data_IF_981526015857
#
_entry.id   IF_981526015857
#
_cell.length_a   1.000
_cell.length_b   1.000
_cell.length_c   1.000
_cell.angle_alpha   90.00
_cell.angle_beta   90.00
_cell.angle_gamma   90.00
#
_symmetry.space_group_name_H-M   'P 1'
#
loop_
_entity.id
_entity.type
_entity.pdbx_description
1 polymer ?
#
# COMPACT_ATOMS: atom_id res chain seq x y z
N UNK A 1 2.57 -14.87 -11.81
CA UNK A 1 1.82 -13.64 -12.66
C UNK A 1 2.08 -14.62 -13.81
N UNK A 2 0.72 -15.13 -14.65
CA UNK A 2 0.75 -16.27 -15.88
C UNK A 2 0.39 -14.66 -16.79
N UNK A 3 1.27 -15.20 -18.08
CA UNK A 3 1.44 -14.62 -19.27
C UNK A 3 0.95 -15.53 -20.43
N UNK A 4 0.15 -15.47 -21.35
CA UNK A 4 -0.03 -15.99 -22.76
C UNK A 4 1.00 -15.56 -23.33
N UNK A 5 1.61 -16.46 -24.29
CA UNK A 5 2.78 -16.09 -24.93
C UNK A 5 2.19 -15.53 -26.53
N UNK A 6 2.46 -14.03 -26.55
CA UNK A 6 2.21 -13.39 -27.48
C UNK A 6 1.42 -12.01 -27.48
N UNK A 7 1.61 -11.79 -26.38
CA UNK A 7 1.03 -9.81 -26.03
C UNK A 7 1.94 -8.98 -26.17
N UNK A 8 1.73 -7.84 -26.86
CA UNK A 8 2.85 -6.70 -27.47
C UNK A 8 3.22 -6.31 -25.91
N UNK A 9 4.46 -5.29 -25.77
CA UNK A 9 5.06 -4.96 -24.83
C UNK A 9 4.36 -4.19 -23.87
N UNK A 10 3.59 -3.49 -24.87
CA UNK A 10 2.10 -3.01 -23.79
C UNK A 10 0.81 -2.68 -24.77
N UNK A 11 -0.11 -2.03 -23.79
CA UNK A 11 -1.54 -2.24 -24.27
C UNK A 11 -2.35 -0.91 -23.81
N UNK A 12 -3.08 -0.63 -24.79
CA UNK A 12 -3.70 0.91 -24.28
C UNK A 12 -5.28 0.29 -24.53
N UNK A 13 -6.21 1.36 -23.37
CA UNK A 13 -7.12 1.01 -22.96
C UNK A 13 -7.78 2.23 -22.55
N UNK A 14 -9.05 3.04 -23.28
CA UNK A 14 -9.98 4.36 -22.87
C UNK A 14 -10.15 4.26 -21.48
N UNK A 15 -10.53 5.37 -20.58
CA UNK A 15 -10.75 5.25 -18.92
C UNK A 15 -11.46 6.69 -19.39
N UNK A 16 -12.67 7.04 -18.30
CA UNK A 16 -13.40 8.06 -18.17
C UNK A 16 -12.65 9.59 -17.85
N UNK A 17 -11.09 9.24 -17.89
CA UNK A 17 -9.99 10.40 -17.31
C UNK A 17 -9.14 10.52 -18.99
N UNK A 18 -9.97 9.48 -19.65
CA UNK A 18 -9.03 9.62 -21.04
C UNK A 18 -8.37 8.34 -21.32
N UNK A 19 -7.38 8.47 -22.49
CA UNK A 19 -6.72 6.83 -22.88
C UNK A 19 -5.62 6.90 -21.85
N UNK A 20 -5.34 5.34 -21.83
CA UNK A 20 -4.33 5.44 -20.83
C UNK A 20 -3.68 4.25 -21.94
N UNK A 21 -2.06 4.18 -21.68
CA UNK A 21 -1.30 3.09 -22.04
C UNK A 21 -0.45 3.03 -21.01
N UNK A 22 -0.32 1.34 -20.88
CA UNK A 22 0.32 0.51 -20.26
C UNK A 22 1.27 -0.13 -20.52
N UNK A 23 2.94 0.09 -20.58
CA UNK A 23 3.95 -0.94 -21.12
C UNK A 23 5.17 -1.39 -20.08
N UNK A 24 5.67 -1.96 -20.38
CA UNK A 24 6.73 -3.18 -19.46
C UNK A 24 7.83 -2.17 -19.48
N UNK A 25 8.42 -1.86 -18.61
CA UNK A 25 9.64 -1.11 -18.49
C UNK A 25 10.73 -2.51 -17.98
N UNK A 26 11.98 -1.44 -18.63
CA UNK A 26 13.46 -2.88 -17.84
C UNK A 26 13.61 -2.72 -16.59
N UNK A 27 12.72 -2.06 -15.79
CA UNK A 27 12.98 -1.75 -14.27
C UNK A 27 12.45 -2.48 -13.66
N UNK A 28 12.82 -3.47 -12.71
CA UNK A 28 11.36 -4.24 -12.03
C UNK A 28 11.07 -3.62 -11.05
N UNK A 29 9.71 -3.49 -11.63
CA UNK A 29 8.50 -3.02 -10.28
C UNK A 29 9.02 -3.73 -9.25
N UNK A 30 9.05 -3.08 -8.49
CA UNK A 30 8.66 -3.51 -6.60
C UNK A 30 7.49 -4.08 -6.97
N UNK A 31 7.66 -5.31 -6.19
CA UNK A 31 6.15 -6.10 -5.70
C UNK A 31 5.13 -5.29 -5.26
N UNK A 32 5.34 -4.09 -4.51
CA UNK A 32 4.94 -3.32 -3.61
C UNK A 32 4.73 -1.87 -4.25
N UNK A 33 5.11 -1.57 -5.47
CA UNK A 33 4.50 -0.29 -6.80
C UNK A 33 3.28 0.17 -6.86
N UNK A 34 2.27 -0.04 -6.24
CA UNK A 34 1.43 -0.04 -6.10
C UNK A 34 1.04 0.14 -4.45
N UNK A 35 1.62 -0.14 -3.98
CA UNK A 35 1.20 0.81 -2.83
C UNK A 35 1.44 2.36 -2.66
N UNK A 36 2.38 2.46 -3.31
CA UNK A 36 3.21 4.16 -3.32
C UNK A 36 1.70 4.97 -4.10
N UNK A 37 0.72 4.63 -5.20
CA UNK A 37 -0.03 5.00 -5.37
C UNK A 37 -1.16 4.98 -3.99
N UNK A 38 -1.52 3.93 -3.95
CA UNK A 38 -2.19 4.10 -2.57
C UNK A 38 -2.19 4.38 -1.20
N UNK A 39 -0.55 4.39 -0.67
CA UNK A 39 -0.27 5.53 0.34
C UNK A 39 -0.57 7.09 -0.47
N UNK A 40 0.02 7.75 -1.68
CA UNK A 40 -0.59 8.74 -2.08
C UNK A 40 -2.19 9.20 -1.81
N UNK A 41 -2.86 8.20 -2.21
CA UNK A 41 -4.68 8.23 -2.47
C UNK A 41 -4.79 8.68 -0.64
N UNK A 42 -4.55 7.57 0.34
CA UNK A 42 -4.94 7.67 1.68
C UNK A 42 -4.20 9.52 1.94
N UNK A 43 -3.28 9.72 2.05
CA UNK A 43 -2.22 10.77 2.30
C UNK A 43 -3.39 12.22 1.67
N UNK A 44 -3.60 12.13 0.55
CA UNK A 44 -4.78 13.31 -0.09
C UNK A 44 -6.44 13.26 0.29
N UNK A 45 -6.56 11.56 1.04
CA UNK A 45 -7.36 12.06 1.58
C UNK A 45 -7.48 12.15 3.04
N UNK A 46 -6.36 12.08 3.57
CA UNK A 46 -6.77 12.35 5.34
C UNK A 46 -6.90 10.93 5.80
N UNK A 47 -6.92 9.90 5.20
CA UNK A 47 -8.42 8.70 5.91
C UNK A 47 -7.20 8.20 7.18
N UNK A 48 -6.13 8.23 6.90
CA UNK A 48 -5.26 7.44 8.29
C UNK A 48 -5.37 8.58 9.58
N UNK A 49 -4.97 9.95 9.22
CA UNK A 49 -5.33 11.30 9.98
C UNK A 49 -6.48 11.23 11.07
N UNK A 50 -7.88 10.91 10.01
CA UNK A 50 -8.98 11.40 10.73
C UNK A 50 -9.66 9.99 11.62
N UNK A 51 -8.98 8.42 11.42
CA UNK A 51 -8.55 7.74 11.84
C UNK A 51 -8.27 7.80 13.27
N UNK A 52 -7.20 8.44 12.98
CA UNK A 52 -6.11 8.36 13.97
C UNK A 52 -6.78 9.73 15.28
N UNK A 53 -6.89 10.68 14.83
CA UNK A 53 -8.14 11.20 15.49
C UNK A 53 -9.49 11.15 16.21
N UNK A 54 -10.13 10.15 15.43
CA UNK A 54 -11.24 9.32 15.65
C UNK A 54 -10.55 8.10 16.97
N UNK A 55 -9.59 7.77 16.96
CA UNK A 55 -8.99 6.26 18.15
C UNK A 55 -9.73 6.44 19.28
N UNK A 56 -10.45 5.52 20.09
CA UNK A 56 -11.67 5.80 20.93
C UNK A 56 -10.03 5.67 22.01
N UNK A 57 -9.15 4.76 21.69
CA UNK A 57 -8.17 4.23 22.69
C UNK A 57 -6.78 5.40 22.83
N UNK A 58 -6.46 5.62 24.10
CA UNK A 58 -5.22 6.07 24.31
C UNK A 58 -4.06 5.07 24.35
N UNK A 59 -3.61 5.02 24.28
CA UNK A 59 -2.00 3.53 24.22
C UNK A 59 -1.03 4.60 24.99
N UNK A 60 -0.41 4.28 26.41
CA UNK A 60 0.12 4.84 27.53
C UNK A 60 1.58 4.22 27.41
N UNK A 61 1.60 2.71 26.90
CA UNK A 61 2.98 2.42 27.40
C UNK A 61 4.22 2.55 26.01
N UNK A 62 5.25 3.09 26.60
CA UNK A 62 6.55 3.05 26.42
C UNK A 62 6.61 2.61 25.05
N UNK A 63 6.12 0.84 25.05
CA UNK A 63 6.50 -0.09 24.35
C UNK A 63 5.24 -0.25 23.15
N UNK A 64 4.57 1.01 23.45
CA UNK A 64 3.42 0.57 22.93
C UNK A 64 3.50 1.17 21.10
N UNK A 65 2.96 0.43 19.85
CA UNK A 65 3.29 1.01 18.72
C UNK A 65 2.05 2.38 18.63
N UNK A 66 2.60 3.48 17.60
CA UNK A 66 1.56 4.51 17.25
C UNK A 66 -0.13 3.70 16.96
N UNK A 67 -0.78 4.52 16.78
CA UNK A 67 -2.00 4.26 16.63
C UNK A 67 -1.94 4.64 15.07
N UNK A 68 -1.39 5.35 14.78
CA UNK A 68 -0.65 5.22 12.89
C UNK A 68 -0.76 4.34 12.07
N UNK A 69 0.61 3.77 13.04
CA UNK A 69 1.23 2.28 12.34
C UNK A 69 0.57 0.93 12.53
N UNK A 70 -0.12 1.28 13.71
CA UNK A 70 -1.71 -0.37 13.58
C UNK A 70 -2.53 0.09 12.50
N UNK A 71 -2.97 1.33 12.54
CA UNK A 71 -4.13 0.97 10.99
C UNK A 71 -3.89 1.36 9.84
N UNK A 72 -2.42 1.69 9.62
CA UNK A 72 -1.43 1.18 8.34
C UNK A 72 -1.27 -0.21 8.20
N UNK A 73 -0.94 -0.78 9.31
CA UNK A 73 -0.36 -2.09 8.97
C UNK A 73 -1.94 -3.32 8.88
N UNK A 74 -3.37 -2.70 9.83
CA UNK A 74 -4.00 -3.24 9.34
C UNK A 74 -4.30 -3.32 8.19
N UNK A 75 -4.83 -1.90 7.37
CA UNK A 75 -5.24 -1.88 6.58
C UNK A 75 -4.42 -2.37 5.25
N UNK A 76 -2.95 -2.65 5.46
CA UNK A 76 -2.24 -3.38 4.67
C UNK A 76 -2.23 -5.28 4.28
N UNK A 77 -2.93 -5.43 5.58
CA UNK A 77 -3.02 -6.86 5.71
C UNK A 77 -4.43 -6.86 4.97
N UNK A 78 -5.80 -6.24 5.61
CA UNK A 78 -6.62 -6.13 4.72
C UNK A 78 -6.33 -6.26 3.03
N UNK A 79 -5.63 -5.16 2.48
CA UNK A 79 -5.41 -5.07 1.03
C UNK A 79 -4.58 -6.97 0.10
N UNK A 80 -4.04 -7.38 1.25
CA UNK A 80 -3.29 -8.23 0.72
C UNK A 80 -4.30 -9.90 1.22
N UNK A 81 -5.40 -9.76 1.32
CA UNK A 81 -6.03 -10.53 2.03
C UNK A 81 -5.94 -11.21 3.39
N UNK A 82 -5.16 -10.95 4.04
CA UNK A 82 -4.22 -11.34 5.30
C UNK A 82 -5.43 -11.73 6.43
N UNK A 83 -5.68 -13.25 6.45
CA UNK A 83 -6.70 -13.31 7.49
C UNK A 83 -5.58 -13.27 9.36
N UNK A 84 -4.46 -13.25 9.01
CA UNK A 84 -3.79 -12.87 10.54
C UNK A 84 -2.28 -11.50 10.12
N UNK A 85 -2.45 -10.89 11.44
CA UNK A 85 -0.89 -10.10 11.49
C UNK A 85 0.12 -10.69 10.95
N UNK A 86 -0.01 -12.07 11.02
CA UNK A 86 1.64 -12.52 10.90
C UNK A 86 2.11 -12.32 9.62
N UNK A 87 0.91 -12.50 8.39
CA UNK A 87 0.92 -12.15 7.19
C UNK A 87 1.70 -10.57 7.24
N UNK A 88 2.21 -9.85 7.63
CA UNK A 88 2.38 -8.71 7.91
C UNK A 88 3.87 -8.69 7.73
N UNK A 89 4.72 -9.81 8.21
CA UNK A 89 6.14 -10.06 7.93
C UNK A 89 6.80 -9.58 6.52
N UNK A 90 5.97 -9.84 5.69
CA UNK A 90 6.77 -9.01 4.04
C UNK A 90 6.47 -7.84 4.11
N UNK A 91 5.76 -7.53 4.62
CA UNK A 91 5.13 -5.47 4.31
C UNK A 91 7.05 -5.06 5.39
N UNK A 92 6.92 -5.72 6.87
CA UNK A 92 7.89 -5.12 7.71
C UNK A 92 9.03 -6.10 7.14
N UNK A 93 9.82 -6.38 6.18
CA UNK A 93 10.77 -6.92 5.63
C UNK A 93 10.95 -5.58 4.52
N UNK A 94 10.24 -5.33 4.11
CA UNK A 94 10.10 -4.05 2.62
C UNK A 94 10.67 -2.69 3.37
N UNK A 95 12.02 -1.69 3.29
CA UNK A 95 12.39 -0.39 3.99
C UNK A 95 11.43 0.58 2.97
N UNK A 96 10.91 0.18 1.34
CA UNK A 96 10.80 1.45 1.01
C UNK A 96 8.99 1.02 1.24
N UNK A 97 8.23 0.19 2.53
CA UNK A 97 7.18 0.35 3.21
C UNK A 97 7.32 1.33 3.77
N UNK A 98 8.37 1.38 4.70
CA UNK A 98 8.61 1.82 6.14
C UNK A 98 8.56 3.31 5.94
N UNK A 99 9.47 3.93 4.40
CA UNK A 99 9.35 5.07 3.26
C UNK A 99 7.94 5.90 3.51
N UNK A 100 7.35 5.09 2.00
CA UNK A 100 6.21 5.61 1.26
C UNK A 100 4.68 6.05 2.69
N UNK A 101 5.31 4.78 4.14
CA UNK A 101 3.66 5.11 4.45
C UNK A 101 3.96 5.92 5.85
N UNK A 102 5.34 6.52 5.59
CA UNK A 102 5.79 7.17 7.15
C UNK A 102 5.43 6.04 8.30
N UNK A 103 5.81 4.81 8.64
CA UNK A 103 5.80 4.25 9.67
C UNK A 103 7.45 4.46 10.89
N UNK A 104 7.03 4.30 11.79
CA UNK A 104 7.82 4.48 12.72
C UNK A 104 8.75 3.70 14.07
#
# INVERSE_FOLDING_TARGET
>A
MVHQLGEAVGFDFDTGAGRIRVERTATTLTPCGGLVAFAAFLEKLGIIEKMEASCPIQRTSNNATPVRDVLIGFILVCLQEGKRFRHMQWVQDDPAIVEIFKLK
#
